data_IF_730519470718
#
_entry.id   IF_730519470718
#
_cell.length_a   1.000
_cell.length_b   1.000
_cell.length_c   1.000
_cell.angle_alpha   90.00
_cell.angle_beta   90.00
_cell.angle_gamma   90.00
#
_symmetry.space_group_name_H-M   'P 1'
#
loop_
_entity.id
_entity.type
_entity.pdbx_description
1 polymer ?
#
# COMPACT_ATOMS: atom_id res chain seq x y z
N UNK A 1 -12.09 73.49 -48.96
CA UNK A 1 -13.32 72.40 -47.58
C UNK A 1 -12.82 71.41 -47.64
N UNK A 2 -12.70 70.60 -46.15
CA UNK A 2 -11.40 70.28 -45.48
C UNK A 2 -11.78 68.41 -46.21
N UNK A 3 -10.75 68.04 -46.86
CA UNK A 3 -10.30 66.72 -46.63
C UNK A 3 -9.98 66.08 -45.23
N UNK A 4 -9.45 67.12 -44.33
CA UNK A 4 -9.22 66.95 -42.59
C UNK A 4 -10.42 66.26 -41.84
N UNK A 5 -11.82 66.69 -41.85
CA UNK A 5 -13.02 65.90 -42.03
C UNK A 5 -13.07 64.95 -41.85
N UNK A 6 -13.06 64.58 -43.11
CA UNK A 6 -13.48 62.88 -43.38
C UNK A 6 -12.52 62.12 -42.83
N UNK A 7 -11.15 62.72 -42.88
CA UNK A 7 -9.82 61.46 -42.07
C UNK A 7 -10.50 61.91 -40.24
N UNK A 8 -10.86 62.66 -40.01
CA UNK A 8 -11.44 62.90 -38.70
C UNK A 8 -12.23 61.71 -38.54
N UNK A 9 -13.45 61.54 -38.74
CA UNK A 9 -14.66 60.92 -39.10
C UNK A 9 -14.11 59.42 -38.91
N UNK A 10 -13.17 59.04 -40.00
CA UNK A 10 -13.13 57.58 -40.19
C UNK A 10 -12.13 57.48 -38.64
N UNK A 11 -11.27 57.92 -38.17
CA UNK A 11 -10.15 57.87 -36.89
C UNK A 11 -11.72 57.87 -35.79
N UNK A 12 -12.20 58.55 -35.29
CA UNK A 12 -13.30 58.46 -34.19
C UNK A 12 -14.46 57.01 -34.80
N UNK A 13 -14.48 56.72 -35.91
CA UNK A 13 -14.84 55.44 -36.07
C UNK A 13 -14.37 54.46 -36.15
N UNK A 14 -12.73 54.37 -36.23
CA UNK A 14 -11.99 53.16 -35.70
C UNK A 14 -12.01 53.65 -34.36
N UNK A 15 -11.88 54.20 -33.49
CA UNK A 15 -12.00 54.44 -32.25
C UNK A 15 -13.06 53.67 -31.55
N UNK A 16 -14.34 54.23 -31.64
CA UNK A 16 -15.67 53.48 -31.52
C UNK A 16 -15.58 51.62 -32.02
N UNK A 17 -15.08 51.38 -32.81
CA UNK A 17 -14.62 50.09 -33.22
C UNK A 17 -14.02 49.04 -32.46
N UNK A 18 -12.85 49.82 -32.63
CA UNK A 18 -12.21 49.01 -31.24
C UNK A 18 -12.75 48.85 -30.20
N UNK A 19 -13.32 50.61 -29.30
CA UNK A 19 -13.97 50.36 -28.09
C UNK A 19 -15.00 48.91 -28.00
N UNK A 20 -15.91 49.03 -29.22
CA UNK A 20 -16.89 48.02 -29.59
C UNK A 20 -16.56 46.22 -29.47
N UNK A 21 -15.36 45.78 -29.95
CA UNK A 21 -14.77 45.03 -30.01
C UNK A 21 -14.10 44.74 -28.96
N UNK A 22 -13.27 46.06 -28.03
CA UNK A 22 -13.18 45.36 -26.59
C UNK A 22 -14.18 44.70 -25.63
N UNK A 23 -15.44 45.59 -25.54
CA UNK A 23 -16.52 45.51 -24.89
C UNK A 23 -17.22 43.86 -25.02
N UNK A 24 -17.07 43.55 -26.47
CA UNK A 24 -17.64 42.19 -26.97
C UNK A 24 -16.89 41.08 -26.57
N UNK A 25 -15.62 41.10 -26.58
CA UNK A 25 -14.63 40.42 -25.76
C UNK A 25 -14.55 40.04 -24.43
N UNK A 26 -14.95 41.50 -24.06
CA UNK A 26 -15.15 41.34 -22.31
C UNK A 26 -16.49 40.76 -21.94
N UNK A 27 -17.78 40.61 -23.08
CA UNK A 27 -18.34 40.06 -22.71
C UNK A 27 -18.33 38.96 -23.06
N UNK A 28 -17.77 38.06 -24.22
CA UNK A 28 -17.50 36.34 -24.29
C UNK A 28 -16.53 36.07 -23.37
N UNK A 29 -15.64 36.71 -22.71
CA UNK A 29 -14.55 36.26 -21.60
C UNK A 29 -16.01 35.79 -20.81
N UNK A 30 -16.35 36.74 -20.43
CA UNK A 30 -17.23 36.50 -18.78
C UNK A 30 -18.43 35.49 -19.48
N UNK A 31 -19.05 35.44 -20.13
CA UNK A 31 -19.94 34.41 -20.76
C UNK A 31 -19.36 32.83 -20.50
N UNK A 32 -17.52 32.94 -20.95
CA UNK A 32 -17.42 31.48 -20.81
C UNK A 32 -16.85 31.34 -19.33
N UNK A 33 -16.56 32.25 -18.86
CA UNK A 33 -16.38 32.28 -17.08
C UNK A 33 -17.22 32.23 -16.62
N UNK A 34 -18.49 32.04 -16.89
CA UNK A 34 -20.23 32.01 -15.87
C UNK A 34 -20.21 30.43 -16.64
N UNK A 35 -20.14 30.01 -17.38
CA UNK A 35 -20.13 28.49 -18.28
C UNK A 35 -19.31 27.74 -17.45
N UNK A 36 -17.89 27.94 -17.11
CA UNK A 36 -16.96 27.11 -16.27
C UNK A 36 -17.62 27.21 -14.69
N UNK A 37 -18.19 28.17 -14.54
CA UNK A 37 -18.42 27.71 -12.98
C UNK A 37 -19.62 27.21 -12.82
N UNK A 38 -20.43 27.53 -14.11
CA UNK A 38 -21.91 26.53 -13.41
C UNK A 38 -21.48 24.41 -14.13
N UNK A 39 -20.18 24.77 -14.78
CA UNK A 39 -19.99 23.40 -14.78
C UNK A 39 -19.54 22.39 -13.61
N UNK A 40 -18.79 23.67 -13.20
CA UNK A 40 -18.09 23.19 -11.73
C UNK A 40 -18.96 22.84 -10.63
N UNK A 41 -19.66 24.38 -10.81
CA UNK A 41 -21.05 23.96 -9.53
C UNK A 41 -21.67 22.54 -9.91
N UNK A 42 -22.26 22.39 -11.39
CA UNK A 42 -23.52 21.11 -11.66
C UNK A 42 -22.35 19.77 -10.69
N UNK A 43 -20.65 20.04 -11.72
CA UNK A 43 -20.11 18.50 -11.09
C UNK A 43 -20.20 18.47 -9.79
N UNK A 44 -19.64 19.61 -8.75
CA UNK A 44 -19.63 19.65 -7.61
C UNK A 44 -21.35 18.84 -6.74
N UNK A 45 -22.59 19.18 -7.33
CA UNK A 45 -23.61 18.87 -7.27
C UNK A 45 -24.01 17.49 -7.46
N UNK A 46 -23.17 17.14 -8.36
CA UNK A 46 -23.26 15.43 -8.74
C UNK A 46 -22.66 14.77 -8.04
N UNK A 47 -21.39 15.41 -7.26
CA UNK A 47 -20.87 14.45 -6.55
C UNK A 47 -21.30 14.65 -5.02
N UNK A 48 -22.25 15.52 -4.33
CA UNK A 48 -22.26 15.55 -3.48
C UNK A 48 -23.95 14.88 -3.10
N UNK A 49 -24.53 14.72 -4.68
CA UNK A 49 -25.40 13.59 -4.55
C UNK A 49 -25.53 12.37 -4.79
N UNK A 50 -23.94 11.93 -5.30
CA UNK A 50 -23.70 10.27 -5.50
C UNK A 50 -23.40 10.01 -3.67
N UNK A 51 -22.28 10.93 -3.00
CA UNK A 51 -22.14 10.73 -1.50
C UNK A 51 -23.08 10.42 -0.73
N UNK A 52 -24.06 11.24 -1.09
CA UNK A 52 -25.94 11.53 -0.41
C UNK A 52 -26.09 9.88 -0.75
N UNK A 53 -26.39 9.32 -1.48
CA UNK A 53 -26.76 7.88 -2.15
C UNK A 53 -25.99 6.89 -1.36
N UNK A 54 -24.67 6.68 -1.57
CA UNK A 54 -23.36 6.40 -1.05
C UNK A 54 -23.98 5.91 0.54
N UNK A 55 -24.14 7.02 0.66
CA UNK A 55 -24.43 7.24 2.24
C UNK A 55 -25.74 6.37 3.35
N UNK A 56 -26.56 6.91 2.23
CA UNK A 56 -27.92 6.66 2.42
C UNK A 56 -27.99 4.89 2.12
N UNK A 57 -27.54 4.30 1.73
CA UNK A 57 -27.23 3.22 1.56
C UNK A 57 -26.63 1.95 2.37
N UNK A 58 -25.45 2.78 2.94
CA UNK A 58 -24.45 2.21 4.00
C UNK A 58 -25.42 2.54 5.65
N UNK A 59 -26.22 3.35 5.16
CA UNK A 59 -27.10 3.59 6.37
C UNK A 59 -28.32 2.86 6.67
N UNK A 60 -28.50 2.47 5.64
CA UNK A 60 -29.91 1.40 5.15
C UNK A 60 -29.08 0.02 5.57
N UNK A 61 -28.14 -0.25 5.38
CA UNK A 61 -27.35 -1.85 5.58
C UNK A 61 -27.00 -1.55 7.16
N UNK A 62 -26.86 -1.01 7.61
CA UNK A 62 -26.16 -1.24 8.80
C UNK A 62 -27.47 -0.59 9.85
N UNK A 63 -29.09 -0.31 9.33
CA UNK A 63 -30.04 -0.41 9.95
C UNK A 63 -30.46 -1.61 10.03
N UNK A 64 -30.52 -2.38 9.11
CA UNK A 64 -31.05 -3.87 8.64
C UNK A 64 -29.87 -4.96 9.44
N UNK A 65 -28.51 -4.06 9.59
CA UNK A 65 -28.01 -5.35 10.22
C UNK A 65 -27.94 -5.03 11.96
N UNK A 66 -28.35 -3.88 12.37
CA UNK A 66 -29.23 -3.55 13.26
C UNK A 66 -30.26 -4.44 13.98
N UNK A 67 -31.38 -4.69 13.18
CA UNK A 67 -32.96 -5.34 13.46
C UNK A 67 -32.41 -6.63 13.36
N UNK A 68 -31.48 -7.26 12.33
CA UNK A 68 -30.72 -8.43 12.41
C UNK A 68 -30.50 -9.27 13.96
N UNK A 69 -29.54 -8.25 14.15
CA UNK A 69 -28.93 -8.44 15.49
C UNK A 69 -30.02 -8.28 16.67
N UNK A 70 -31.17 -7.28 16.86
CA UNK A 70 -31.96 -7.03 17.73
C UNK A 70 -32.59 -8.50 17.61
N UNK A 71 -32.96 -9.19 16.64
CA UNK A 71 -34.05 -10.03 16.27
C UNK A 71 -33.28 -11.52 16.87
N UNK A 72 -31.95 -11.69 16.79
CA UNK A 72 -31.19 -12.44 17.38
C UNK A 72 -31.12 -12.38 18.93
N UNK A 73 -30.53 -10.80 19.46
CA UNK A 73 -30.95 -11.07 20.93
C UNK A 73 -32.22 -11.39 21.46
N UNK A 74 -33.40 -11.11 21.14
CA UNK A 74 -34.47 -11.38 21.41
C UNK A 74 -35.22 -13.06 21.69
N UNK A 75 -34.58 -13.54 20.65
CA UNK A 75 -34.47 -15.42 20.19
C UNK A 75 -33.39 -15.76 21.39
N UNK A 76 -32.34 -14.83 21.51
CA UNK A 76 -31.51 -15.55 22.67
C UNK A 76 -31.68 -15.57 24.18
N UNK A 77 -32.23 -14.39 24.09
CA UNK A 77 -33.33 -13.95 25.38
C UNK A 77 -34.32 -15.13 26.07
N UNK A 78 -35.06 -15.42 24.58
CA UNK A 78 -36.19 -16.39 24.88
C UNK A 78 -35.41 -17.82 25.16
N UNK A 79 -34.42 -18.40 24.45
CA UNK A 79 -33.88 -19.69 24.79
C UNK A 79 -33.00 -19.58 26.15
N UNK A 80 -32.47 -18.66 26.98
CA UNK A 80 -32.35 -18.25 28.10
C UNK A 80 -33.35 -18.36 29.04
N UNK A 81 -34.59 -18.03 28.69
CA UNK A 81 -35.79 -18.36 29.83
C UNK A 81 -35.98 -19.81 29.62
N UNK A 82 -36.12 -20.33 28.24
CA UNK A 82 -36.53 -21.97 28.25
C UNK A 82 -35.21 -22.80 29.14
N UNK A 83 -34.08 -22.44 28.83
CA UNK A 83 -33.15 -23.37 29.86
C UNK A 83 -33.43 -22.80 31.18
N UNK A 84 -33.71 -21.94 31.50
CA UNK A 84 -34.00 -21.93 33.15
C UNK A 84 -34.91 -22.33 33.51
N UNK A 85 -36.07 -21.98 32.60
CA UNK A 85 -37.39 -22.64 33.16
C UNK A 85 -37.08 -24.22 33.21
N UNK A 86 -36.08 -25.18 32.23
CA UNK A 86 -35.85 -26.27 32.07
C UNK A 86 -35.02 -26.81 33.36
N UNK A 87 -34.12 -25.97 33.55
CA UNK A 87 -33.25 -25.74 35.40
C UNK A 87 -34.40 -25.77 36.24
N UNK A 88 -34.92 -25.50 36.62
CA UNK A 88 -36.03 -25.17 37.81
C UNK A 88 -37.21 -26.21 37.37
N UNK A 89 -37.59 -26.57 36.74
CA UNK A 89 -38.34 -27.69 36.13
C UNK A 89 -37.55 -29.38 36.86
N UNK A 90 -36.26 -29.48 36.41
CA UNK A 90 -35.63 -30.55 36.40
C UNK A 90 -35.27 -30.52 38.10
N UNK A 91 -34.67 -28.95 38.92
CA UNK A 91 -34.67 -29.21 40.46
C UNK A 91 -36.03 -29.62 40.99
N UNK A 92 -37.47 -28.82 40.41
CA UNK A 92 -38.54 -29.45 41.57
C UNK A 92 -38.74 -30.82 41.41
N UNK A 93 -38.73 -31.66 40.43
CA UNK A 93 -38.63 -32.76 40.30
C UNK A 93 -37.74 -33.50 41.03
N UNK A 94 -36.37 -33.38 41.07
CA UNK A 94 -35.20 -33.75 41.75
C UNK A 94 -35.88 -33.73 43.73
N UNK A 95 -36.70 -32.46 44.02
CA UNK A 95 -36.95 -32.21 45.15
C UNK A 95 -38.42 -33.19 45.57
N UNK A 96 -39.04 -33.22 44.91
CA UNK A 96 -40.24 -34.14 45.01
C UNK A 96 -39.74 -35.37 44.53
N UNK A 97 -39.11 -36.12 43.83
CA UNK A 97 -38.55 -37.44 44.27
C UNK A 97 -37.79 -37.75 45.68
N UNK A 98 -37.17 -36.41 46.25
CA UNK A 98 -36.23 -36.58 47.82
C UNK A 98 -37.60 -36.69 48.59
N UNK A 99 -38.99 -35.61 48.52
CA UNK A 99 -39.91 -35.67 49.52
C UNK A 99 -40.34 -36.62 49.53
N UNK A 100 -40.77 -37.46 48.25
CA UNK A 100 -41.60 -38.71 48.18
C UNK A 100 -40.93 -40.02 48.63
N UNK A 101 -39.46 -40.35 48.95
CA UNK A 101 -38.44 -40.81 49.20
C UNK A 101 -38.66 -40.90 50.81
N UNK A 102 -38.49 -39.48 51.69
CA UNK A 102 -38.73 -39.08 52.83
C UNK A 102 -39.95 -39.65 53.79
N UNK A 103 -41.57 -38.83 52.75
CA UNK A 103 -42.17 -39.44 53.18
C UNK A 103 -42.59 -40.68 53.50
N UNK A 104 -42.10 -41.84 52.38
CA UNK A 104 -41.78 -43.40 52.19
C UNK A 104 -41.65 -43.73 52.78
N UNK A 105 -40.38 -43.03 53.98
CA UNK A 105 -39.38 -43.55 55.13
C UNK A 105 -40.66 -43.50 56.68
N UNK A 106 -41.39 -42.29 56.46
CA UNK A 106 -41.55 -41.39 57.44
C UNK A 106 -43.08 -42.55 57.78
N UNK A 107 -44.21 -42.87 57.18
CA UNK A 107 -45.03 -43.29 57.17
C UNK A 107 -45.28 -44.83 57.26
N UNK A 108 -43.71 -45.38 57.02
CA UNK A 108 -43.41 -46.91 57.34
C UNK A 108 -42.80 -47.29 58.89
N UNK A 109 -42.79 -45.80 59.64
CA UNK A 109 -42.38 -45.93 61.19
C UNK A 109 -42.59 -46.76 62.33
N UNK A 110 -44.15 -47.45 61.71
CA UNK A 110 -44.96 -48.57 62.99
C UNK A 110 -44.23 -49.83 63.15
N UNK A 111 -43.38 -50.27 61.75
CA UNK A 111 -42.66 -51.68 61.99
C UNK A 111 -40.89 -51.58 61.51
N UNK A 112 -40.59 -52.59 62.24
CA UNK A 112 -39.35 -52.64 62.46
C UNK A 112 -38.43 -52.00 60.60
N UNK A 113 -37.11 -51.36 60.96
CA UNK A 113 -36.30 -50.70 59.70
C UNK A 113 -36.63 -51.46 58.58
N UNK A 114 -37.18 -51.34 57.82
CA UNK A 114 -37.42 -52.01 56.26
C UNK A 114 -36.17 -51.57 55.76
N UNK A 115 -35.48 -53.30 55.47
CA UNK A 115 -34.19 -53.15 55.02
C UNK A 115 -33.46 -52.85 53.89
N UNK A 116 -32.72 -53.57 52.69
CA UNK A 116 -32.02 -52.85 51.74
C UNK A 116 -33.04 -52.21 50.51
N UNK A 117 -34.38 -52.64 50.80
CA UNK A 117 -35.20 -52.11 49.42
C UNK A 117 -35.22 -49.95 49.30
N UNK A 118 -35.23 -49.56 50.99
CA UNK A 118 -35.32 -48.17 50.88
C UNK A 118 -33.91 -47.96 50.57
N UNK A 119 -33.13 -48.49 50.68
CA UNK A 119 -31.13 -47.76 50.57
C UNK A 119 -31.19 -47.90 49.11
N UNK A 120 -31.93 -48.72 48.17
CA UNK A 120 -31.98 -48.94 46.68
C UNK A 120 -32.82 -48.04 46.00
N UNK A 121 -33.80 -47.40 46.52
CA UNK A 121 -34.57 -46.55 46.43
C UNK A 121 -33.76 -45.12 46.19
N UNK A 122 -33.10 -44.54 47.34
CA UNK A 122 -32.17 -43.54 47.32
C UNK A 122 -31.30 -44.04 45.93
N UNK A 123 -30.27 -45.04 46.00
CA UNK A 123 -29.14 -45.11 45.14
C UNK A 123 -29.52 -44.97 43.83
N UNK A 124 -30.81 -45.15 43.41
CA UNK A 124 -31.46 -45.38 42.22
C UNK A 124 -31.78 -43.78 41.99
N UNK A 125 -32.17 -42.94 42.84
CA UNK A 125 -32.67 -41.61 42.78
C UNK A 125 -31.33 -40.47 42.34
N UNK A 126 -30.08 -40.93 43.45
CA UNK A 126 -28.93 -40.37 42.86
C UNK A 126 -28.52 -40.68 41.89
N UNK A 127 -28.47 -41.92 41.33
CA UNK A 127 -27.96 -42.65 40.21
C UNK A 127 -28.94 -42.18 38.84
N UNK A 128 -29.76 -41.42 38.77
CA UNK A 128 -30.68 -40.72 37.62
C UNK A 128 -30.35 -39.41 37.77
N UNK A 129 -30.15 -38.96 38.72
CA UNK A 129 -29.54 -37.46 39.10
C UNK A 129 -27.90 -37.23 38.66
N UNK A 130 -27.26 -38.09 38.99
CA UNK A 130 -26.09 -37.90 38.29
C UNK A 130 -25.70 -38.82 36.61
N UNK A 131 -26.91 -39.13 36.16
CA UNK A 131 -26.85 -39.29 35.07
C UNK A 131 -27.31 -38.06 34.33
N UNK A 132 -28.63 -37.50 34.66
CA UNK A 132 -29.02 -36.16 34.14
C UNK A 132 -27.69 -34.92 34.21
N UNK A 133 -27.22 -35.03 35.21
CA UNK A 133 -25.91 -33.85 35.54
C UNK A 133 -25.18 -34.35 34.21
N UNK A 134 -24.72 -35.55 34.21
CA UNK A 134 -23.48 -36.29 33.11
C UNK A 134 -24.29 -35.82 31.70
N UNK A 135 -25.07 -36.11 31.39
CA UNK A 135 -25.85 -35.52 29.94
C UNK A 135 -25.85 -34.13 29.99
N UNK A 136 -26.26 -33.26 30.65
CA UNK A 136 -26.60 -31.78 30.38
C UNK A 136 -24.54 -31.07 30.27
N UNK A 137 -24.09 -31.78 30.85
CA UNK A 137 -22.35 -31.32 30.59
C UNK A 137 -21.79 -31.93 29.65
N UNK A 138 -22.25 -33.32 28.91
CA UNK A 138 -22.08 -33.51 27.24
C UNK A 138 -22.19 -32.46 26.58
N UNK A 139 -23.77 -32.12 26.83
CA UNK A 139 -24.76 -31.19 25.49
C UNK A 139 -23.98 -30.00 25.59
N UNK A 140 -23.64 -29.27 26.70
CA UNK A 140 -23.10 -28.04 26.73
C UNK A 140 -21.85 -28.43 26.34
N UNK A 141 -20.72 -29.32 25.92
CA UNK A 141 -19.74 -29.62 25.47
C UNK A 141 -19.48 -29.69 24.43
N UNK A 142 -20.67 -30.57 23.72
CA UNK A 142 -20.92 -30.64 21.84
C UNK A 142 -21.43 -29.10 21.81
N UNK A 143 -21.91 -28.74 22.25
CA UNK A 143 -22.32 -27.66 21.65
C UNK A 143 -21.02 -26.51 21.82
N UNK A 144 -20.28 -26.58 22.81
CA UNK A 144 -18.77 -25.66 22.49
C UNK A 144 -18.31 -25.92 21.43
N UNK A 145 -17.84 -27.66 21.45
CA UNK A 145 -17.36 -28.09 20.81
C UNK A 145 -17.49 -27.58 18.95
N UNK A 146 -18.90 -27.41 18.80
CA UNK A 146 -19.57 -27.37 17.82
C UNK A 146 -19.59 -25.55 17.42
N UNK A 147 -19.64 -24.65 18.22
CA UNK A 147 -19.69 -23.25 17.87
C UNK A 147 -18.04 -23.19 17.53
N UNK A 148 -17.23 -24.08 18.86
CA UNK A 148 -15.83 -23.27 18.10
C UNK A 148 -15.78 -23.98 17.21
N UNK A 149 -15.96 -25.19 16.14
CA UNK A 149 -15.59 -25.78 15.22
C UNK A 149 -16.35 -24.62 13.84
N UNK A 150 -17.57 -24.11 13.82
CA UNK A 150 -18.24 -23.21 13.13
C UNK A 150 -17.52 -22.08 13.16
N UNK A 151 -16.93 -21.12 14.64
CA UNK A 151 -16.09 -20.21 14.21
C UNK A 151 -14.43 -20.68 13.70
N UNK A 152 -13.91 -20.97 13.88
CA UNK A 152 -13.07 -21.85 13.04
C UNK A 152 -12.85 -22.13 11.57
N UNK A 153 -14.08 -22.27 11.12
CA UNK A 153 -14.63 -22.72 9.96
C UNK A 153 -14.94 -21.50 9.10
N UNK A 154 -16.00 -20.02 10.08
CA UNK A 154 -15.73 -18.81 9.84
C UNK A 154 -14.61 -18.20 9.24
N UNK A 155 -13.49 -18.31 10.34
CA UNK A 155 -12.37 -17.64 10.27
C UNK A 155 -11.20 -18.33 8.82
N UNK A 156 -11.32 -19.61 8.60
CA UNK A 156 -10.82 -19.86 7.48
C UNK A 156 -11.31 -19.61 6.04
N UNK A 157 -12.84 -19.18 5.61
CA UNK A 157 -13.57 -18.55 5.01
C UNK A 157 -13.00 -17.14 4.87
N UNK A 158 -12.89 -16.75 6.05
CA UNK A 158 -12.71 -15.05 5.90
C UNK A 158 -11.21 -14.78 5.22
N UNK A 159 -10.18 -15.68 6.23
CA UNK A 159 -8.86 -15.97 5.88
C UNK A 159 -8.31 -16.04 4.16
N UNK A 160 -9.45 -17.31 3.54
CA UNK A 160 -9.24 -17.45 1.85
C UNK A 160 -9.86 -16.30 1.16
N UNK A 161 -11.26 -15.62 1.67
CA UNK A 161 -11.33 -14.27 0.83
C UNK A 161 -10.83 -13.35 1.01
N UNK A 162 -9.68 -12.84 2.18
CA UNK A 162 -8.58 -11.79 2.60
C UNK A 162 -7.14 -12.12 1.67
N UNK A 163 -7.20 -13.77 1.50
CA UNK A 163 -5.65 -13.88 0.50
C UNK A 163 -6.36 -14.03 -1.04
N UNK A 164 -8.04 -13.96 -1.14
CA UNK A 164 -7.92 -13.68 -2.91
C UNK A 164 -8.18 -11.75 -2.98
N UNK A 165 -8.47 -11.31 -2.05
CA UNK A 165 -8.22 -9.86 -2.24
C UNK A 165 -6.73 -9.39 -2.60
N UNK A 166 -6.06 -9.87 -1.58
CA UNK A 166 -4.76 -9.18 -1.89
C UNK A 166 -3.77 -9.75 -2.85
N UNK A 167 -4.17 -10.73 -3.72
CA UNK A 167 -3.90 -11.19 -4.91
C UNK A 167 -4.98 -9.99 -5.83
N UNK A 168 -6.00 -9.63 -6.16
CA UNK A 168 -6.94 -8.80 -6.51
C UNK A 168 -5.85 -7.39 -6.46
N UNK A 169 -5.64 -7.27 -5.63
CA UNK A 169 -4.85 -5.94 -5.03
C UNK A 169 -3.73 -5.48 -5.55
N UNK A 170 -2.60 -7.05 -5.15
CA UNK A 170 -1.45 -6.26 -6.21
C UNK A 170 -1.88 -6.65 -7.52
N UNK A 171 -2.35 -7.38 -8.53
CA UNK A 171 -2.54 -7.16 -9.45
C UNK A 171 -2.82 -5.76 -10.16
N UNK A 172 -4.22 -5.31 -9.24
CA UNK A 172 -4.68 -3.68 -9.48
C UNK A 172 -3.34 -2.81 -9.28
N UNK A 173 -2.37 -3.25 -8.46
CA UNK A 173 -0.95 -2.12 -8.23
C UNK A 173 -0.11 -2.34 -9.27
N UNK A 174 -0.22 -3.87 -9.80
CA UNK A 174 1.21 -4.10 -10.76
C UNK A 174 0.79 -3.47 -11.92
N UNK A 175 -1.05 -2.80 -12.07
CA UNK A 175 -1.35 -2.46 -13.73
C UNK A 175 -1.33 -0.87 -13.02
N UNK A 176 -1.44 -0.63 -11.81
CA UNK A 176 -1.12 1.23 -12.06
C UNK A 176 0.21 0.99 -12.36
N UNK A 177 0.99 0.15 -11.82
CA UNK A 177 3.03 0.71 -12.05
C UNK A 177 3.13 0.95 -13.76
N UNK A 178 2.48 -0.22 -14.52
CA UNK A 178 2.46 -0.22 -15.47
C UNK A 178 1.64 0.85 -16.79
N UNK A 179 0.66 1.18 -15.98
CA UNK A 179 -0.12 2.51 -17.30
C UNK A 179 0.45 3.81 -16.45
N UNK A 180 0.73 3.63 -15.60
CA UNK A 180 0.95 4.97 -14.48
C UNK A 180 2.11 5.75 -15.01
N UNK A 181 2.18 7.06 -15.08
CA UNK A 181 3.15 7.88 -15.09
C UNK A 181 3.95 7.68 -13.39
N UNK A 182 5.55 7.66 -13.37
CA UNK A 182 6.19 8.03 -12.42
C UNK A 182 5.98 7.93 -11.04
N UNK A 183 4.68 9.35 -11.32
CA UNK A 183 4.12 10.31 -9.77
C UNK A 183 3.03 9.63 -9.44
N UNK A 184 2.55 8.26 -10.13
CA UNK A 184 1.22 7.84 -9.35
C UNK A 184 1.41 6.97 -7.87
N UNK A 185 1.35 7.11 -6.98
CA UNK A 185 1.07 6.07 -6.03
C UNK A 185 0.21 4.88 -5.37
N UNK A 186 1.27 3.92 -6.27
CA UNK A 186 0.78 2.97 -5.96
C UNK A 186 0.31 1.94 -4.51
N UNK A 187 0.02 2.83 -3.34
CA UNK A 187 -0.34 2.11 -2.15
C UNK A 187 0.65 1.63 -1.40
N UNK A 188 0.41 1.15 -0.32
CA UNK A 188 0.92 0.34 0.47
C UNK A 188 1.33 -1.62 -0.22
N UNK A 189 2.41 -1.88 0.23
CA UNK A 189 2.56 -3.03 -0.23
C UNK A 189 1.66 -4.07 0.68
N UNK A 190 1.28 -5.67 0.17
CA UNK A 190 0.73 -6.63 0.43
C UNK A 190 1.54 -6.99 1.79
N UNK A 191 2.53 -6.87 1.99
CA UNK A 191 3.42 -7.42 3.04
C UNK A 191 2.70 -6.75 4.63
N UNK A 192 2.03 -5.51 4.36
CA UNK A 192 1.67 -4.92 5.10
C UNK A 192 0.20 -5.24 5.71
N UNK A 193 -0.43 -5.81 4.97
CA UNK A 193 -2.01 -6.78 5.12
C UNK A 193 -2.01 -8.51 5.28
N UNK A 194 -0.18 -8.61 5.41
CA UNK A 194 -0.34 -10.00 5.39
C UNK A 194 -0.68 -10.38 7.43
N UNK A 195 -1.83 -11.59 7.03
CA UNK A 195 -2.20 -12.22 8.41
C UNK A 195 -0.71 -12.77 8.79
N UNK A 196 -0.72 -12.30 10.04
CA UNK A 196 0.41 -12.64 10.91
C UNK A 196 0.02 -14.59 11.51
N UNK A 197 -1.13 -14.68 11.82
CA UNK A 197 -1.73 -15.52 12.67
C UNK A 197 -1.34 -17.02 12.12
N UNK A 198 -0.82 -18.13 12.56
CA UNK A 198 -0.33 -18.76 11.95
C UNK A 198 -0.92 -20.15 12.09
N UNK A 199 -1.92 -20.12 12.82
CA UNK A 199 -3.33 -21.16 12.37
C UNK A 199 -4.47 -20.96 11.53
N UNK A 200 -3.92 -19.89 10.72
CA UNK A 200 -4.75 -19.44 9.73
C UNK A 200 -4.25 -19.75 8.29
N UNK A 201 -3.39 -19.50 8.38
CA UNK A 201 -2.76 -19.55 7.27
C UNK A 201 -1.83 -21.28 6.41
N UNK A 202 -2.35 -21.38 5.71
CA UNK A 202 -1.77 -22.40 4.66
C UNK A 202 -0.02 -22.37 5.16
N UNK A 203 0.52 -23.84 4.77
CA UNK A 203 1.48 -23.93 4.94
C UNK A 203 2.68 -23.11 3.75
N UNK A 204 1.98 -23.13 2.68
CA UNK A 204 2.35 -22.41 1.30
C UNK A 204 2.22 -20.83 1.38
N UNK A 205 1.18 -20.36 2.12
CA UNK A 205 0.92 -18.60 2.69
C UNK A 205 2.22 -18.43 3.51
N UNK A 206 2.33 -19.77 4.14
CA UNK A 206 3.67 -19.20 5.43
C UNK A 206 4.91 -19.11 4.48
N UNK A 207 5.38 -19.63 3.78
CA UNK A 207 6.33 -20.28 3.13
C UNK A 207 6.67 -18.82 1.98
N UNK A 208 5.09 -18.39 1.76
CA UNK A 208 5.11 -17.02 0.58
C UNK A 208 5.40 -16.12 1.39
N UNK A 209 4.74 -15.93 2.53
CA UNK A 209 4.94 -14.34 3.70
C UNK A 209 7.26 -14.88 3.96
N UNK A 210 7.25 -15.95 3.90
CA UNK A 210 9.34 -15.58 4.23
C UNK A 210 10.05 -15.44 3.08
N UNK A 211 9.23 -16.20 1.80
CA UNK A 211 9.96 -15.59 0.44
C UNK A 211 9.73 -13.99 0.45
N UNK A 212 8.53 -13.18 0.45
CA UNK A 212 8.62 -12.01 0.32
C UNK A 212 9.58 -11.48 1.41
N UNK A 213 9.20 -11.83 2.88
CA UNK A 213 10.48 -11.01 3.72
C UNK A 213 11.89 -10.91 3.10
N UNK A 214 12.53 -12.12 2.77
CA UNK A 214 13.45 -12.44 2.03
C UNK A 214 14.14 -11.40 0.59
N UNK A 215 13.06 -11.59 -0.09
CA UNK A 215 13.00 -10.51 -1.50
C UNK A 215 13.48 -9.02 -1.16
N UNK A 216 12.28 -8.66 0.24
CA UNK A 216 12.39 -7.38 0.64
C UNK A 216 13.78 -6.64 1.35
N UNK A 217 14.29 -8.27 1.84
CA UNK A 217 15.74 -7.72 2.55
C UNK A 217 16.70 -8.01 1.71
N UNK A 218 17.19 -8.77 0.53
CA UNK A 218 17.52 -8.74 -0.65
C UNK A 218 17.57 -7.65 -1.26
N UNK A 219 16.34 -7.03 -1.60
CA UNK A 219 16.14 -5.70 -2.42
C UNK A 219 16.69 -4.72 -1.90
N UNK A 220 16.87 -4.16 -0.55
CA UNK A 220 17.62 -3.62 0.32
C UNK A 220 19.00 -3.18 -0.15
N UNK A 221 19.29 -4.77 0.34
CA UNK A 221 21.03 -4.68 0.36
C UNK A 221 21.29 -4.62 -1.14
N UNK A 222 20.99 -5.12 -2.17
CA UNK A 222 20.88 -4.75 -3.63
C UNK A 222 20.98 -2.60 -4.02
N UNK A 223 20.23 -2.09 -3.20
CA UNK A 223 20.23 -1.10 -3.12
C UNK A 223 21.44 -0.32 -3.01
N UNK A 224 21.68 -1.32 -1.66
CA UNK A 224 23.01 -0.37 -0.61
C UNK A 224 24.28 -0.67 -1.38
N UNK A 225 24.20 -2.29 -2.62
CA UNK A 225 25.53 -2.25 -3.34
C UNK A 225 25.80 -1.16 -4.43
N UNK A 226 24.40 -1.61 -4.86
CA UNK A 226 24.23 -0.37 -6.47
C UNK A 226 24.75 0.94 -5.71
N UNK A 227 24.33 1.88 -4.72
CA UNK A 227 24.87 2.85 -4.20
C UNK A 227 26.52 3.37 -4.39
N UNK A 228 26.80 1.86 -3.12
CA UNK A 228 28.42 1.92 -3.11
C UNK A 228 28.71 1.92 -3.97
N UNK A 229 28.29 1.14 -5.34
CA UNK A 229 29.06 0.65 -6.14
C UNK A 229 29.06 2.04 -7.37
N UNK A 230 28.21 3.15 -7.31
CA UNK A 230 28.24 4.17 -8.28
C UNK A 230 28.93 5.02 -7.67
N UNK A 231 29.22 5.03 -6.46
CA UNK A 231 29.53 6.11 -5.73
C UNK A 231 31.30 5.60 -5.90
N UNK A 232 31.70 4.64 -6.15
CA UNK A 232 33.25 3.82 -6.76
C UNK A 232 33.61 4.21 -7.79
N UNK A 233 32.34 3.86 -8.62
CA UNK A 233 32.78 4.05 -10.27
C UNK A 233 32.68 5.82 -10.58
N UNK A 234 32.19 6.66 -9.98
CA UNK A 234 32.69 7.94 -10.05
C UNK A 234 33.79 8.46 -9.71
N UNK A 235 34.55 7.63 -8.14
CA UNK A 235 35.45 8.12 -7.29
C UNK A 235 36.93 7.16 -9.06
N UNK A 236 36.56 6.59 -9.35
CA UNK A 236 37.39 6.06 -10.07
C UNK A 236 37.73 6.41 -11.22
N UNK A 237 36.37 7.24 -12.22
CA UNK A 237 36.45 7.89 -13.26
C UNK A 237 37.14 9.39 -13.21
N UNK A 238 36.66 9.77 -11.91
CA UNK A 238 37.42 11.04 -11.65
C UNK A 238 39.15 11.24 -11.50
N UNK A 239 39.04 10.28 -10.87
CA UNK A 239 40.88 10.34 -10.78
C UNK A 239 41.59 9.75 -11.96
N UNK A 240 41.10 8.27 -12.68
CA UNK A 240 41.46 8.03 -14.14
C UNK A 240 41.23 9.32 -14.95
N UNK A 241 40.42 9.99 -15.23
CA UNK A 241 40.73 10.75 -16.33
C UNK A 241 41.13 11.85 -15.97
N UNK A 242 41.60 12.24 -14.52
CA UNK A 242 43.11 13.52 -14.50
C UNK A 242 44.11 13.01 -14.19
N UNK A 243 44.11 11.90 -13.85
CA UNK A 243 45.75 11.12 -14.49
C UNK A 243 46.57 10.99 -15.81
N UNK A 244 45.35 10.75 -16.67
CA UNK A 244 45.21 10.67 -18.16
C UNK A 244 45.57 11.92 -18.66
N UNK A 245 44.54 13.07 -18.29
CA UNK A 245 44.97 14.37 -18.51
C UNK A 245 46.06 14.80 -18.41
N UNK A 246 46.96 14.40 -17.38
CA UNK A 246 47.64 14.57 -16.81
C UNK A 246 49.18 14.70 -17.75
N UNK A 247 48.66 12.91 -17.86
CA UNK A 247 49.91 12.06 -18.67
C UNK A 247 50.17 12.56 -20.53
N UNK A 248 49.22 13.30 -20.91
CA UNK A 248 48.62 14.04 -22.01
C UNK A 248 49.35 15.28 -22.03
N UNK A 249 49.45 15.76 -20.99
CA UNK A 249 49.98 17.22 -20.66
C UNK A 249 51.27 16.96 -20.56
N UNK A 250 51.96 15.77 -19.37
CA UNK A 250 53.19 16.19 -19.55
C UNK A 250 53.94 15.21 -21.05
N UNK A 251 53.09 14.71 -21.86
CA UNK A 251 53.86 14.10 -22.71
C UNK A 251 53.82 15.25 -24.34
N UNK A 252 52.80 16.42 -24.30
CA UNK A 252 52.46 17.28 -24.83
C UNK A 252 53.97 18.33 -24.71
N UNK A 253 53.94 18.23 -23.64
CA UNK A 253 55.30 19.53 -23.63
C UNK A 253 56.38 18.92 -23.79
N UNK A 254 56.68 17.57 -23.33
CA UNK A 254 58.13 17.32 -23.40
C UNK A 254 58.19 16.94 -24.93
N UNK A 255 57.47 16.27 -25.50
CA UNK A 255 57.40 16.76 -26.84
C UNK A 255 57.59 17.80 -27.96
N UNK A 256 57.11 18.63 -26.91
CA UNK A 256 57.04 20.37 -27.99
C UNK A 256 58.30 20.64 -27.52
N UNK A 257 58.72 20.66 -26.27
CA UNK A 257 60.28 20.89 -25.76
C UNK A 257 61.29 20.21 -26.81
N UNK A 258 61.42 19.22 -27.20
CA UNK A 258 62.09 18.34 -27.75
C UNK A 258 62.27 18.96 -29.15
N UNK A 259 60.90 19.15 -29.69
CA UNK A 259 61.14 20.18 -30.81
C UNK A 259 61.61 21.73 -30.88
N UNK A 260 61.04 22.04 -30.19
CA UNK A 260 62.27 23.38 -30.21
C UNK A 260 63.20 23.68 -30.04
N UNK A 261 64.12 22.28 -28.92
CA UNK A 261 65.43 22.32 -29.10
C UNK A 261 66.18 21.68 -30.18
N UNK A 262 65.56 20.82 -31.39
CA UNK A 262 66.03 20.49 -32.14
C UNK A 262 65.67 21.78 -33.63
N UNK A 263 64.33 22.24 -33.42
CA UNK A 263 64.50 23.69 -34.04
C UNK A 263 65.61 24.45 -33.73
N UNK A 264 65.74 25.00 -32.52
CA UNK A 264 66.73 25.99 -32.17
C UNK A 264 68.36 25.14 -32.88
N UNK A 265 68.77 24.01 -32.68
CA UNK A 265 69.71 23.48 -33.27
C UNK A 265 70.21 23.35 -34.70
N UNK A 266 68.79 23.16 -35.29
CA UNK A 266 68.88 23.37 -36.78
C UNK A 266 69.12 24.68 -37.24
N UNK A 267 68.03 25.92 -36.58
CA UNK A 267 68.72 27.23 -36.93
C UNK A 267 69.88 28.02 -36.68
N UNK A 268 70.54 27.04 -35.70
CA UNK A 268 72.14 28.02 -35.31
C UNK A 268 72.95 26.92 -36.19
N UNK A 269 73.01 25.96 -36.82
CA UNK A 269 73.03 25.47 -37.63
C UNK A 269 73.25 26.21 -38.77
N UNK A 270 71.83 26.44 -39.71
CA UNK A 270 71.86 27.26 -40.61
C UNK A 270 72.13 28.54 -40.84
N UNK A 271 72.61 29.71 -39.88
CA UNK A 271 73.16 30.86 -39.92
C UNK A 271 74.26 30.36 -39.88
N UNK A 272 75.21 29.64 -39.17
CA UNK A 272 76.75 29.65 -39.29
C UNK A 272 77.45 28.80 -41.51
N UNK A 273 76.12 28.00 -41.61
CA UNK A 273 76.46 27.63 -42.59
C UNK A 273 75.64 28.77 -43.91
N UNK A 274 75.15 29.72 -43.76
CA UNK A 274 75.04 30.66 -44.13
C UNK A 274 76.03 31.73 -43.93
N UNK A 275 76.87 31.86 -42.76
CA UNK A 275 77.77 32.94 -42.65
C UNK A 275 79.10 32.49 -43.55
N UNK A 276 79.13 31.20 -43.35
CA UNK A 276 80.42 30.44 -44.24
C UNK A 276 80.23 30.29 -45.53
N UNK A 277 78.77 30.44 -46.58
CA UNK A 277 78.66 30.82 -47.32
C UNK A 277 78.85 32.19 -47.89
N UNK A 278 78.39 33.23 -47.26
CA UNK A 278 78.91 34.28 -47.10
C UNK A 278 80.59 34.68 -47.25
N UNK A 279 81.52 34.29 -46.62
CA UNK A 279 82.65 33.90 -46.26
C UNK A 279 83.33 33.64 -47.79
N UNK A 280 82.79 32.46 -48.12
CA UNK A 280 82.89 31.98 -49.54
C UNK A 280 82.75 33.03 -50.63
N UNK A 281 81.50 33.71 -50.78
CA UNK A 281 81.33 34.62 -51.43
C UNK A 281 82.28 35.64 -51.49
N UNK A 282 82.24 36.45 -50.34
CA UNK A 282 83.41 37.46 -50.23
C UNK A 282 85.00 36.64 -50.72
N UNK A 283 84.89 35.56 -50.71
CA UNK A 283 86.83 34.94 -50.42
C UNK A 283 86.76 35.09 -52.15
N UNK A 284 85.69 35.15 -52.84
CA UNK A 284 85.23 34.68 -54.33
C UNK A 284 85.30 36.40 -54.98
N UNK A 285 84.33 37.03 -54.14
CA UNK A 285 84.64 37.96 -54.90
C UNK A 285 86.21 39.29 -54.88
N UNK A 286 87.12 38.98 -53.63
CA UNK A 286 87.85 39.44 -53.27
C UNK A 286 88.96 39.09 -54.12
N UNK A 287 89.05 37.85 -54.14
CA UNK A 287 90.54 36.86 -55.04
C UNK A 287 89.99 36.33 -56.46
N UNK A 288 88.54 36.41 -57.01
CA UNK A 288 88.43 35.46 -57.80
C UNK A 288 88.09 36.28 -59.17
N UNK A 289 86.96 37.92 -58.84
CA UNK A 289 87.19 38.84 -59.23
C UNK A 289 87.90 39.41 -60.13
N UNK A 290 88.80 38.62 -61.15
CA UNK A 290 89.53 39.86 -61.87
C UNK A 290 89.46 38.25 -63.48
#
# INVERSE_FOLDING_TARGET
QLPGDQDHIKVELEKMKKTYDLQQQKLEERVVAMEKELQEAKAATGQSQQKLVEQSAVLLSSQRQLQEVEAENSELQLRLKELQEDCRCRLARYLRELATYMDSKSSNAAGPPKGPAGHAAMRSFVERLLKDIRASYKAREEQLATAARGYRKRLRSLASKHESLLIAYGLQREQIRARGSSTMDCGPAELHFALTEPELLTSTARELNRLREEKARLELQLQEVLQVGARLELQLQEKGWAELRKQLQEFTHNTQEDLEQERSQLLARAVVAEEQVAELQEYISKHLAR
#
